data_IF_175688430836
#
_entry.id   IF_175688430836
#
_cell.length_a   1.000
_cell.length_b   1.000
_cell.length_c   1.000
_cell.angle_alpha   90.00
_cell.angle_beta   90.00
_cell.angle_gamma   90.00
#
_symmetry.space_group_name_H-M   'P 1'
#
loop_
_entity.id
_entity.type
_entity.pdbx_description
1 polymer ?
#
# COMPACT_ATOMS: atom_id res chain seq x y z
N UNK A 1 7.78 6.63 14.88
CA UNK A 1 6.75 6.35 13.76
C UNK A 1 7.18 5.94 12.63
N UNK A 2 6.65 4.91 11.94
CA UNK A 2 7.38 4.74 10.84
C UNK A 2 6.96 5.55 9.29
N UNK A 3 8.29 5.81 8.74
CA UNK A 3 7.88 7.32 7.80
C UNK A 3 7.07 6.97 7.11
N UNK A 4 5.63 8.12 6.32
CA UNK A 4 4.87 7.65 5.32
C UNK A 4 5.06 6.85 4.75
N UNK A 5 6.71 7.96 4.01
CA UNK A 5 7.05 6.88 2.52
C UNK A 5 7.39 5.63 2.28
N UNK A 6 7.74 4.73 3.64
CA UNK A 6 7.92 3.70 3.74
C UNK A 6 7.08 2.64 3.67
N UNK A 7 5.46 3.22 3.84
CA UNK A 7 4.86 2.35 4.01
C UNK A 7 4.06 2.21 2.61
N UNK A 8 4.30 3.28 1.50
CA UNK A 8 4.10 3.55 0.24
C UNK A 8 4.75 2.32 -0.39
N UNK A 9 6.52 2.76 -0.49
CA UNK A 9 6.68 1.70 -0.86
C UNK A 9 6.94 0.04 -0.41
N UNK A 10 6.29 0.17 0.48
CA UNK A 10 6.13 -1.53 1.09
C UNK A 10 4.25 -1.57 0.10
N UNK A 11 3.61 -0.92 0.05
CA UNK A 11 2.62 -1.23 -0.86
C UNK A 11 2.90 -1.78 -2.10
N UNK A 12 3.84 -0.84 -2.55
CA UNK A 12 4.47 -0.78 -4.29
C UNK A 12 5.23 -2.32 -4.34
N UNK A 13 5.97 -2.96 -3.82
CA UNK A 13 6.44 -3.98 -3.45
C UNK A 13 4.88 -5.05 -3.49
N UNK A 14 4.03 -5.19 -2.97
CA UNK A 14 3.23 -6.20 -3.04
C UNK A 14 2.47 -5.86 -4.74
N UNK A 15 2.60 -4.75 -5.43
CA UNK A 15 2.60 -4.38 -6.79
C UNK A 15 3.10 -5.46 -7.57
N UNK A 16 4.69 -4.75 -6.89
CA UNK A 16 5.74 -5.44 -7.97
C UNK A 16 5.60 -7.35 -7.94
N UNK A 17 5.46 -7.92 -6.55
CA UNK A 17 5.43 -9.52 -6.62
C UNK A 17 4.23 -9.46 -7.32
N UNK A 18 2.65 -9.03 -7.57
CA UNK A 18 1.70 -9.97 -8.11
C UNK A 18 1.29 -9.11 -9.61
N UNK A 19 1.70 -8.13 -9.69
CA UNK A 19 1.74 -7.16 -11.20
C UNK A 19 2.83 -7.25 -11.63
N UNK A 20 3.51 -8.06 -11.96
CA UNK A 20 5.44 -7.62 -12.38
C UNK A 20 5.58 -7.53 -13.82
N UNK A 21 4.16 -8.09 -14.44
CA UNK A 21 4.23 -8.05 -15.99
C UNK A 21 3.99 -6.27 -16.45
N UNK A 22 2.81 -5.70 -15.50
CA UNK A 22 1.88 -4.43 -15.27
C UNK A 22 2.70 -3.44 -15.18
N UNK A 23 2.84 -2.65 -16.24
CA UNK A 23 3.68 -1.10 -15.42
C UNK A 23 2.91 -0.37 -14.56
N UNK A 24 3.51 0.28 -13.72
CA UNK A 24 3.05 1.25 -13.01
C UNK A 24 2.86 2.76 -13.66
N UNK A 25 1.52 3.17 -13.67
CA UNK A 25 1.53 4.53 -14.79
C UNK A 25 1.35 5.53 -13.00
N UNK A 26 1.02 5.72 -12.06
CA UNK A 26 0.80 6.91 -11.06
C UNK A 26 0.50 5.75 -9.61
N UNK A 27 0.78 6.33 -8.81
CA UNK A 27 0.46 6.10 -7.19
C UNK A 27 -0.36 7.20 -6.73
N UNK A 28 -1.44 7.11 -5.94
CA UNK A 28 -1.74 7.92 -4.95
C UNK A 28 -2.18 7.61 -3.88
N UNK A 29 -1.57 8.07 -2.88
CA UNK A 29 -1.43 7.67 -1.48
C UNK A 29 -2.28 8.42 -0.65
N UNK A 30 -2.92 8.07 0.95
CA UNK A 30 -3.10 8.83 1.60
C UNK A 30 -2.82 8.30 2.66
N UNK A 31 -2.26 8.96 3.96
CA UNK A 31 -1.97 8.49 5.09
C UNK A 31 -2.71 8.77 5.89
N UNK A 32 -3.29 8.14 7.16
CA UNK A 32 -4.63 8.24 7.62
C UNK A 32 -4.03 8.48 9.54
N UNK A 33 -3.15 7.35 9.25
CA UNK A 33 -2.93 7.02 11.28
C UNK A 33 -1.65 6.73 11.45
N UNK A 34 -0.57 7.17 12.54
CA UNK A 34 0.94 7.04 12.40
C UNK A 34 0.57 5.59 12.71
N UNK A 35 1.49 4.43 12.05
CA UNK A 35 2.07 3.34 12.14
C UNK A 35 3.55 3.59 13.34
N UNK A 36 2.98 2.59 14.23
CA UNK A 36 4.20 2.77 15.12
C UNK A 36 5.24 1.65 14.89
N UNK A 37 6.37 2.14 15.16
CA UNK A 37 7.69 1.18 15.49
C UNK A 37 7.30 -0.16 16.18
N UNK A 38 8.15 -1.41 16.17
CA UNK A 38 7.49 -2.90 16.29
C UNK A 38 5.65 -2.78 16.05
N UNK A 39 4.87 -2.46 15.67
CA UNK A 39 3.90 -3.06 15.13
C UNK A 39 3.83 -3.51 14.17
N UNK A 40 3.01 -5.37 14.02
CA UNK A 40 3.30 -5.65 13.06
C UNK A 40 2.28 -5.08 12.24
N UNK A 41 2.84 -5.05 10.58
CA UNK A 41 2.26 -4.36 9.58
C UNK A 41 1.66 -5.21 8.44
N UNK A 42 0.34 -5.59 8.00
CA UNK A 42 -0.23 -5.97 7.07
C UNK A 42 -0.35 -5.41 5.72
N UNK A 43 0.32 -5.62 4.28
CA UNK A 43 0.26 -4.61 3.49
C UNK A 43 -0.72 -6.10 2.85
N UNK A 44 -2.11 -5.22 1.87
CA UNK A 44 -2.89 -5.89 1.22
C UNK A 44 -2.82 -5.45 0.47
N UNK A 45 -3.54 -6.03 -0.61
CA UNK A 45 -4.13 -5.26 -2.13
C UNK A 45 -5.48 -5.93 -2.81
N UNK A 46 -5.97 -5.35 -3.31
CA UNK A 46 -7.11 -5.79 -3.99
C UNK A 46 -6.59 -5.63 -5.56
N UNK A 47 -6.66 -6.27 -6.31
CA UNK A 47 -7.09 -5.55 -8.30
C UNK A 47 -8.42 -5.57 -8.53
N UNK A 48 -8.56 -4.23 -9.14
CA UNK A 48 -9.66 -3.73 -9.68
C UNK A 48 -9.40 -2.90 -11.19
N UNK A 49 -10.00 -3.79 -12.07
CA UNK A 49 -9.66 -3.79 -13.65
C UNK A 49 -8.41 -3.30 -13.83
N UNK A 50 -8.12 -2.11 -14.30
CA UNK A 50 -6.83 -1.36 -14.18
C UNK A 50 -6.21 -0.73 -13.90
N UNK A 51 -6.15 -1.21 -11.96
CA UNK A 51 -5.92 -0.65 -11.10
C UNK A 51 -5.59 -1.71 -10.03
N UNK A 52 -4.98 -0.82 -9.01
CA UNK A 52 -4.69 -1.90 -7.88
C UNK A 52 -4.99 -0.81 -6.56
N UNK A 53 -6.48 -1.43 -5.32
CA UNK A 53 -6.44 -0.26 -4.32
C UNK A 53 -5.48 -1.48 -3.31
N UNK A 54 -4.75 -0.54 -2.56
CA UNK A 54 -3.64 -1.07 -1.43
C UNK A 54 -4.53 -0.20 -0.20
N UNK A 55 -3.63 -1.02 0.66
CA UNK A 55 -3.48 -0.61 2.49
C UNK A 55 -2.51 -1.27 3.15
N UNK A 56 -2.25 -0.61 4.59
CA UNK A 56 -1.40 -1.27 5.23
C UNK A 56 -2.64 -1.00 6.76
N UNK A 57 -2.50 -2.19 7.48
CA UNK A 57 -3.07 -2.19 8.78
C UNK A 57 -2.38 -2.90 9.75
N UNK A 58 -2.75 -2.89 11.01
CA UNK A 58 -2.20 -3.95 11.52
C UNK A 58 -3.78 -4.19 12.77
N UNK A 59 -3.35 -5.22 14.06
CA UNK A 59 -4.71 -5.55 14.23
C UNK A 59 -5.43 -4.26 15.05
N UNK A 60 -5.11 -3.51 15.30
CA UNK A 60 -5.51 -1.66 16.17
C UNK A 60 -6.34 -1.13 14.82
N UNK A 61 -5.65 -0.80 14.21
CA UNK A 61 -6.21 0.08 12.93
C UNK A 61 -5.95 -0.30 11.27
N UNK A 62 -7.01 -0.85 10.82
CA UNK A 62 -7.14 -1.35 9.53
C UNK A 62 -6.40 -0.69 8.28
N UNK A 63 -6.56 0.49 8.64
CA UNK A 63 -6.10 1.78 7.61
C UNK A 63 -5.63 2.68 8.32
N UNK A 64 -4.29 2.10 8.56
CA UNK A 64 -2.66 3.62 8.88
C UNK A 64 -2.60 4.50 7.17
N UNK A 65 -2.64 3.16 6.22
CA UNK A 65 -2.23 4.18 4.59
C UNK A 65 -2.94 3.39 3.63
N UNK A 66 -3.61 4.03 2.58
CA UNK A 66 -4.30 3.23 1.74
C UNK A 66 -3.86 4.14 0.16
N UNK A 67 -3.10 3.37 -0.57
CA UNK A 67 -3.27 3.72 -2.08
C UNK A 67 -3.68 3.30 -3.13
N UNK A 68 -3.78 3.78 -4.15
CA UNK A 68 -4.05 3.31 -5.83
C UNK A 68 -3.08 3.50 -6.34
N UNK A 69 -3.44 2.23 -7.19
CA UNK A 69 -1.82 2.18 -8.02
C UNK A 69 -2.99 2.23 -9.89
N UNK A 70 -2.14 2.87 -10.50
CA UNK A 70 -2.93 2.64 -11.98
C UNK A 70 -1.99 2.56 -13.13
N UNK A 71 -2.29 1.37 -13.69
CA UNK A 71 -1.71 0.31 -14.63
C UNK A 71 -1.59 1.27 -16.30
N UNK A 72 -0.33 1.13 -17.11
CA UNK A 72 -0.11 1.82 -18.07
C UNK A 72 -0.98 0.86 -18.92
#
# INVERSE_FOLDING_TARGET
MVHGPLLVLTMLDLVRRNASDRRVQSVSYRLRRPAFARERLLASGMPVDNKAMLRVGTHREQRHATAEVIFA
#
